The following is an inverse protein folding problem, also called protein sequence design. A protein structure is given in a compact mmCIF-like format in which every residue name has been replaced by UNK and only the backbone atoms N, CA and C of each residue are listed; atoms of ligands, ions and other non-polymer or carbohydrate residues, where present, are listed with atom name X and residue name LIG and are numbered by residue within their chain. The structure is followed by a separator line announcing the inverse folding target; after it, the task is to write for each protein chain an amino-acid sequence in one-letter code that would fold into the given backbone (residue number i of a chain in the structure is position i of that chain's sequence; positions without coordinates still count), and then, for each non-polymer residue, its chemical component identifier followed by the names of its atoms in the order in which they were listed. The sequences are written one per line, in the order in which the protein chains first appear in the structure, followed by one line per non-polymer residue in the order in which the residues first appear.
data_IF_605258224737
#
_entry.id   IF_605258224737
#
_cell.length_a   1.000
_cell.length_b   1.000
_cell.length_c   1.000
_cell.angle_alpha   90.00
_cell.angle_beta   90.00
_cell.angle_gamma   90.00
#
_symmetry.space_group_name_H-M   'P 1'
#
loop_
_entity.id
_entity.type
_entity.pdbx_description
1 polymer ?
#
# COMPACT_ATOMS: atom_id res chain seq x y z
N UNK A 1 -0.52 -17.82 -45.91
CA UNK A 1 -0.87 -16.15 -45.51
C UNK A 1 -1.79 -16.36 -44.20
N UNK A 2 -0.96 -15.79 -43.23
CA UNK A 2 -1.47 -15.95 -41.80
C UNK A 2 -2.12 -14.78 -41.47
N UNK A 3 -3.69 -15.07 -41.04
CA UNK A 3 -4.61 -14.02 -40.92
C UNK A 3 -4.34 -13.47 -39.44
N UNK A 4 -3.51 -12.25 -39.36
CA UNK A 4 -3.31 -11.62 -38.30
C UNK A 4 -4.64 -11.40 -37.80
N UNK A 5 -5.64 -11.34 -36.96
CA UNK A 5 -6.70 -10.90 -36.18
C UNK A 5 -6.05 -9.72 -35.30
N UNK A 6 -6.42 -8.17 -36.11
CA UNK A 6 -6.47 -7.24 -35.60
C UNK A 6 -7.66 -7.26 -34.44
N UNK A 7 -6.79 -6.60 -33.08
CA UNK A 7 -7.72 -6.46 -31.61
C UNK A 7 -8.21 -4.74 -31.44
N UNK A 8 -9.41 -4.04 -31.65
CA UNK A 8 -8.99 -3.20 -31.64
C UNK A 8 -9.87 -2.63 -29.94
N UNK A 9 -9.33 -1.83 -29.00
CA UNK A 9 -9.71 -1.62 -27.77
C UNK A 9 -9.70 -0.12 -28.22
N UNK A 10 -11.04 0.51 -27.70
CA UNK A 10 -11.68 1.66 -28.04
C UNK A 10 -11.52 2.38 -26.29
N UNK A 11 -10.27 2.83 -25.70
CA UNK A 11 -10.42 4.09 -24.16
C UNK A 11 -10.42 5.14 -24.90
N UNK A 12 -10.91 6.36 -24.64
CA UNK A 12 -10.69 8.08 -24.82
C UNK A 12 -10.85 8.23 -26.76
N UNK A 13 -11.72 7.79 -27.15
CA UNK A 13 -11.66 8.16 -28.83
C UNK A 13 -10.63 7.89 -29.92
N UNK A 14 -9.73 7.12 -29.46
CA UNK A 14 -8.41 6.93 -30.04
C UNK A 14 -8.67 5.57 -30.30
N UNK A 15 -8.65 4.70 -31.49
CA UNK A 15 -8.32 3.41 -31.91
C UNK A 15 -6.62 2.94 -32.31
N UNK A 16 -6.27 2.35 -30.88
CA UNK A 16 -5.42 1.43 -30.97
C UNK A 16 -5.38 -0.18 -31.63
N UNK A 17 -4.40 -0.16 -32.61
CA UNK A 17 -4.43 -2.17 -32.74
C UNK A 17 -3.74 -2.19 -32.97
N UNK A 18 -3.68 -3.43 -31.57
CA UNK A 18 -2.86 -4.28 -31.57
C UNK A 18 -2.25 -5.02 -32.17
N UNK A 19 -1.00 -5.62 -32.31
CA UNK A 19 -0.51 -7.27 -33.12
C UNK A 19 -0.85 -8.35 -31.69
N UNK A 20 -1.38 -9.20 -31.98
CA UNK A 20 -1.44 -10.35 -31.20
C UNK A 20 -0.60 -10.59 -30.36
N UNK A 21 0.12 -10.09 -29.29
CA UNK A 21 0.87 -10.67 -28.38
C UNK A 21 1.61 -9.19 -27.51
N UNK A 22 1.44 -8.08 -28.00
CA UNK A 22 1.94 -6.98 -27.41
C UNK A 22 0.97 -6.17 -26.72
N UNK A 23 1.15 -6.22 -25.02
CA UNK A 23 0.48 -5.64 -24.22
C UNK A 23 -0.26 -4.09 -24.01
N UNK A 24 -1.53 -4.64 -24.67
CA UNK A 24 -2.32 -3.07 -24.70
C UNK A 24 -1.78 -2.34 -23.60
N UNK A 25 -1.62 -1.33 -23.68
CA UNK A 25 -1.66 0.46 -22.94
C UNK A 25 -2.01 -0.28 -21.32
N UNK A 26 -3.36 -1.07 -20.88
CA UNK A 26 -4.21 -1.19 -20.25
C UNK A 26 -3.49 -2.29 -19.53
N UNK A 27 -2.73 -3.51 -19.78
CA UNK A 27 -2.05 -4.03 -19.72
C UNK A 27 -0.48 -4.21 -18.72
N UNK A 28 -0.51 -2.92 -19.68
CA UNK A 28 0.73 -2.03 -18.65
C UNK A 28 0.35 -1.52 -17.19
N UNK A 29 -0.08 -1.03 -17.58
CA UNK A 29 -1.04 -0.03 -16.63
C UNK A 29 -1.35 -1.13 -15.26
N UNK A 30 -2.27 -2.17 -15.86
CA UNK A 30 -2.76 -3.33 -14.70
C UNK A 30 -1.26 -3.86 -14.21
N UNK A 31 -0.58 -4.11 -14.88
CA UNK A 31 0.93 -4.62 -14.47
C UNK A 31 1.55 -3.83 -13.43
N UNK A 32 1.62 -2.93 -13.63
CA UNK A 32 2.17 -1.70 -12.24
C UNK A 32 1.35 -1.66 -11.51
N UNK A 33 -0.01 -1.37 -11.46
CA UNK A 33 -0.62 -1.21 -10.35
C UNK A 33 -0.75 -2.50 -9.80
N UNK A 34 -0.59 -3.64 -10.39
CA UNK A 34 0.00 -5.00 -9.53
C UNK A 34 0.84 -4.87 -8.57
N UNK A 35 2.19 -3.95 -8.45
CA UNK A 35 3.09 -4.07 -7.99
C UNK A 35 3.15 -2.75 -7.19
N UNK A 36 2.14 -1.80 -6.89
CA UNK A 36 2.12 -0.73 -6.21
C UNK A 36 1.46 -0.99 -4.68
N UNK A 37 1.36 -1.97 -4.60
CA UNK A 37 1.43 -2.06 -2.81
C UNK A 37 2.78 -2.72 -2.39
N UNK A 38 3.20 -3.64 -3.06
CA UNK A 38 4.78 -4.04 -2.73
C UNK A 38 5.95 -2.62 -2.98
N UNK A 39 5.71 -1.67 -3.80
CA UNK A 39 6.27 -0.71 -3.69
C UNK A 39 6.27 0.42 -2.43
N UNK A 40 4.57 0.43 -2.19
CA UNK A 40 3.98 1.23 -0.97
C UNK A 40 5.20 0.87 -0.26
N UNK A 41 4.85 -0.51 0.30
CA UNK A 41 5.71 -0.92 1.89
C UNK A 41 6.78 -1.01 1.88
N UNK A 42 7.43 -0.94 0.61
CA UNK A 42 9.28 -0.59 0.71
C UNK A 42 9.66 0.47 0.98
N UNK A 43 8.91 1.76 0.27
CA UNK A 43 8.63 2.96 0.77
C UNK A 43 8.72 3.11 2.25
N UNK A 44 7.43 2.85 2.92
CA UNK A 44 7.06 2.63 3.62
C UNK A 44 8.42 2.10 5.28
N UNK A 45 9.04 1.25 4.65
CA UNK A 45 10.01 0.54 5.47
C UNK A 45 11.69 1.50 5.53
N UNK A 46 11.84 2.46 4.30
CA UNK A 46 12.73 3.08 4.37
C UNK A 46 12.12 4.98 5.17
N UNK A 47 11.08 4.71 4.91
CA UNK A 47 10.79 6.28 5.84
C UNK A 47 10.56 5.37 7.61
N UNK A 48 9.96 4.21 7.91
CA UNK A 48 10.61 3.85 9.60
C UNK A 48 11.56 4.12 9.82
N UNK A 49 12.73 3.25 8.87
CA UNK A 49 14.45 3.84 9.55
C UNK A 49 14.79 4.97 9.52
N UNK A 50 13.99 5.99 9.01
CA UNK A 50 14.59 7.53 9.15
C UNK A 50 13.73 8.03 10.18
N UNK A 51 12.80 7.56 10.51
CA UNK A 51 11.63 8.20 11.99
C UNK A 51 12.69 7.78 12.93
N UNK A 52 12.70 6.24 13.06
CA UNK A 52 13.52 5.43 14.81
C UNK A 52 14.27 6.43 14.87
N UNK A 53 15.33 6.67 13.93
CA UNK A 53 16.80 7.63 14.03
C UNK A 53 15.99 8.96 15.00
N UNK A 54 15.24 9.63 14.68
CA UNK A 54 15.09 11.43 14.67
C UNK A 54 13.83 11.09 16.01
N UNK A 55 13.33 10.27 16.02
CA UNK A 55 11.98 10.43 17.34
C UNK A 55 12.64 9.73 19.14
N UNK A 56 12.84 10.49 20.01
CA UNK A 56 12.90 9.98 21.21
C UNK A 56 12.22 8.82 21.44
N UNK A 57 10.33 8.67 21.51
CA UNK A 57 9.72 8.29 22.03
C UNK A 57 9.45 7.29 20.40
N UNK A 58 10.54 5.62 20.42
CA UNK A 58 10.26 5.10 19.23
C UNK A 58 8.68 4.25 19.39
N UNK A 59 8.48 3.96 20.22
CA UNK A 59 6.74 3.56 20.24
C UNK A 59 5.80 3.99 19.44
N UNK A 60 5.70 5.67 19.80
CA UNK A 60 4.52 6.30 19.72
C UNK A 60 4.86 6.49 17.68
N UNK A 61 6.23 6.80 17.63
CA UNK A 61 6.73 6.71 15.85
C UNK A 61 6.94 5.74 15.32
N UNK A 62 6.42 4.01 16.00
CA UNK A 62 6.35 3.03 15.45
C UNK A 62 4.69 2.97 15.10
N UNK A 63 4.31 3.38 16.08
CA UNK A 63 2.51 3.91 16.17
C UNK A 63 1.73 4.38 15.03
N UNK A 64 3.12 5.38 15.18
CA UNK A 64 1.93 6.40 14.05
C UNK A 64 1.90 5.98 12.65
N UNK A 65 3.43 5.50 11.93
CA UNK A 65 4.08 4.83 10.89
C UNK A 65 3.19 3.55 10.84
N UNK A 66 2.82 2.67 11.97
CA UNK A 66 1.82 1.42 11.28
C UNK A 66 0.39 2.05 10.83
N UNK A 67 -0.45 3.27 11.45
CA UNK A 67 -1.49 3.68 11.22
C UNK A 67 -1.27 3.94 9.57
N UNK A 68 -0.52 4.99 9.38
CA UNK A 68 0.43 5.87 8.44
C UNK A 68 0.40 4.14 6.94
N UNK A 69 1.21 3.16 7.29
CA UNK A 69 0.89 1.92 6.58
C UNK A 69 -0.17 1.39 5.96
N UNK A 70 -1.01 1.41 7.42
CA UNK A 70 -2.49 0.72 7.22
C UNK A 70 -3.11 1.38 5.86
N UNK A 71 -3.36 2.87 6.32
CA UNK A 71 -4.12 3.89 4.84
C UNK A 71 -3.40 3.86 4.02
N UNK A 72 -2.03 3.73 3.50
CA UNK A 72 -1.30 3.57 2.57
C UNK A 72 -1.79 2.48 1.49
N UNK A 73 -2.14 1.12 2.05
CA UNK A 73 -2.02 -0.26 1.87
C UNK A 73 -3.41 -0.22 1.46
N UNK A 74 -4.58 0.02 2.34
CA UNK A 74 -5.99 0.60 2.16
C UNK A 74 -6.14 1.04 0.66
N UNK A 75 -5.72 2.53 0.44
CA UNK A 75 -5.68 3.16 -1.03
C UNK A 75 -4.79 2.36 -1.74
N UNK A 76 -3.82 1.47 -1.78
CA UNK A 76 -3.15 0.74 -2.56
C UNK A 76 -4.15 -0.52 -2.91
N UNK A 77 -4.63 -1.34 -2.30
CA UNK A 77 -5.42 -1.98 -2.42
C UNK A 77 -6.85 -1.76 -2.90
N UNK A 78 -7.65 -0.46 -2.75
CA UNK A 78 -8.56 -0.29 -3.77
C UNK A 78 -7.98 0.38 -5.08
N UNK A 79 -7.44 1.00 -5.56
CA UNK A 79 -6.73 1.21 -6.84
C UNK A 79 -6.29 0.05 -7.63
N UNK A 80 -6.05 -0.80 -6.75
CA UNK A 80 -5.70 -2.87 -7.19
C UNK A 80 -7.21 -3.24 -7.67
N UNK A 81 -8.40 -3.03 -6.78
CA UNK A 81 -9.69 -3.16 -7.22
C UNK A 81 -10.59 -2.93 -8.21
N UNK A 82 -9.49 -1.16 -8.64
CA UNK A 82 -10.66 -0.70 -9.10
C UNK A 82 -9.91 -1.11 -11.19
N UNK A 83 -8.45 -1.39 -11.28
CA UNK A 83 -8.36 -1.78 -12.43
C UNK A 83 -7.79 -3.06 -12.27
N UNK A 84 -7.89 -3.95 -11.32
CA UNK A 84 -8.03 -5.40 -12.04
C UNK A 84 -9.26 -6.14 -11.40
N UNK A 85 -10.28 -6.41 -11.75
CA UNK A 85 -11.08 -6.64 -11.70
C UNK A 85 -11.23 -8.23 -11.61
N UNK A 86 -10.25 -9.00 -12.21
CA UNK A 86 -9.74 -10.21 -11.96
C UNK A 86 -9.39 -10.68 -10.69
N UNK A 87 -8.25 -9.71 -10.78
CA UNK A 87 -7.51 -9.79 -9.31
C UNK A 87 -7.29 -11.31 -8.92
N UNK A 88 -6.50 -11.76 -8.90
CA UNK A 88 -7.01 -13.00 -8.20
C UNK A 88 -7.04 -12.44 -6.56
N UNK A 89 -8.03 -13.17 -5.88
CA UNK A 89 -8.37 -12.54 -4.47
C UNK A 89 -7.35 -12.86 -3.51
N UNK A 90 -6.84 -13.72 -3.45
CA UNK A 90 -5.75 -14.68 -3.43
C UNK A 90 -4.78 -13.31 -2.59
N UNK A 91 -3.67 -12.42 -3.02
CA UNK A 91 -3.06 -11.60 -2.17
C UNK A 91 -3.87 -10.50 -1.90
N UNK A 92 -4.69 -9.98 -2.99
CA UNK A 92 -5.19 -8.81 -1.98
C UNK A 92 -6.50 -9.06 -1.17
N UNK A 93 -7.12 -10.03 -0.94
CA UNK A 93 -7.79 -10.57 0.75
C UNK A 93 -6.31 -10.65 1.98
N UNK A 94 -5.77 -11.12 1.47
CA UNK A 94 -4.43 -11.33 2.62
C UNK A 94 -4.05 -9.63 2.97
N UNK A 95 -4.08 -8.70 2.54
CA UNK A 95 -3.78 -7.60 2.96
C UNK A 95 -4.88 -6.66 3.43
N UNK A 96 -6.41 -7.35 3.03
CA UNK A 96 -7.26 -6.92 3.27
C UNK A 96 -7.75 -7.32 4.90
N UNK A 97 -7.60 -8.36 4.88
CA UNK A 97 -7.14 -9.19 6.56
C UNK A 97 -6.09 -9.12 7.31
N UNK A 98 -5.26 -8.45 6.99
CA UNK A 98 -4.23 -7.98 8.00
C UNK A 98 -4.49 -6.41 8.48
N UNK A 99 -5.46 -6.01 7.75
CA UNK A 99 -5.73 -4.23 8.44
C UNK A 99 -6.23 -4.08 9.33
N UNK A 100 -6.59 -4.87 9.64
CA UNK A 100 -7.48 -4.74 11.31
C UNK A 100 -6.39 -5.22 12.34
N UNK A 101 -5.39 -5.85 11.79
CA UNK A 101 -4.65 -6.05 12.80
C UNK A 101 -3.33 -5.26 12.99
N UNK A 102 -2.90 -4.93 11.36
CA UNK A 102 -2.17 -3.51 11.52
C UNK A 102 -2.36 -2.69 12.38
N UNK A 103 -3.90 -1.87 12.17
CA UNK A 103 -4.80 -0.63 13.06
C UNK A 103 -4.30 -1.17 14.74
N UNK A 104 -5.03 -2.29 14.97
CA UNK A 104 -4.90 -2.55 16.47
C UNK A 104 -3.65 -2.58 17.11
N UNK A 105 -2.85 -3.13 16.19
CA UNK A 105 -1.01 -3.15 16.81
C UNK A 105 -0.79 -1.55 16.69
N UNK A 106 -0.93 -0.76 15.83
CA UNK A 106 -0.66 0.41 15.70
C UNK A 106 -1.46 1.39 16.60
N UNK A 107 -2.51 1.57 17.39
CA UNK A 107 -3.53 2.03 18.31
C UNK A 107 -2.55 1.77 19.40
N UNK A 108 -2.44 0.50 20.01
CA UNK A 108 -1.41 -0.34 20.97
C UNK A 108 -0.28 0.03 20.81
N UNK A 109 0.18 0.32 20.16
CA UNK A 109 1.86 0.96 20.62
C UNK A 109 1.38 2.76 20.49
N UNK A 110 0.67 3.40 19.84
CA UNK A 110 0.69 4.40 20.52
C UNK A 110 -0.23 5.01 21.94
N UNK A 111 -0.58 4.15 22.29
CA UNK A 111 -1.23 4.37 23.85
C UNK A 111 -0.27 3.86 24.86
N UNK A 112 0.31 2.90 24.22
CA UNK A 112 1.74 2.81 24.93
C UNK A 112 2.85 3.49 25.07
N UNK A 113 2.94 4.07 24.34
CA UNK A 113 3.93 5.54 23.45
C UNK A 113 3.31 6.68 24.56
N UNK A 114 2.35 6.91 24.69
CA UNK A 114 1.75 7.93 25.17
C UNK A 114 1.62 7.79 26.66
N UNK A 115 1.72 6.34 26.93
CA UNK A 115 1.96 6.10 29.00
C UNK A 115 2.97 5.97 29.44
N UNK A 116 4.25 5.86 28.16
CA UNK A 116 5.57 5.73 28.77
C UNK A 116 5.71 7.31 28.77
N UNK A 117 5.94 7.76 27.82
CA UNK A 117 5.82 9.75 27.63
C UNK A 117 5.56 10.60 29.09
N UNK A 118 3.95 9.96 29.93
CA UNK A 118 3.26 10.27 30.63
C UNK A 118 4.19 10.19 32.13
N UNK A 119 4.97 9.11 32.03
CA UNK A 119 5.47 8.32 33.23
C UNK A 119 6.74 9.66 33.51
N UNK A 120 7.62 9.06 32.28
CA UNK A 120 8.68 10.37 32.20
C UNK A 120 8.56 11.92 32.90
N UNK A 121 7.79 12.29 32.38
CA UNK A 121 6.95 13.75 32.49
C UNK A 121 6.73 13.56 33.94
N UNK A 122 5.97 12.51 34.70
CA UNK A 122 5.73 12.83 36.15
C UNK A 122 6.95 12.09 37.16
N UNK A 123 8.24 11.80 36.66
CA UNK A 123 9.19 11.28 37.45
C UNK A 123 10.00 12.74 37.06
N UNK A 124 10.35 13.60 36.38
CA UNK A 124 11.21 14.66 36.11
C UNK A 124 10.41 16.04 37.05
N UNK A 125 8.91 15.64 37.79
CA UNK A 125 8.37 16.62 38.06
C UNK A 125 8.54 16.28 40.22
N UNK A 126 9.21 14.95 40.33
CA UNK A 126 8.91 14.88 41.49
C UNK A 126 10.78 15.06 41.94
#
# INVERSE_FOLDING_TARGET
LSNGRLYMSASDSRLYAFEHGEPGIQDIYASFVGYLPLFAAVAMLVLLIVFIRKIKNKSLALGSWLLALAVVLFLSGTIMLEYIPEADWGMGLLVFMSLPIIIVAGILLLVYGMWQKRKIERSDNN
#
